data_IF_046004891493
#
_entry.id   IF_046004891493
#
_cell.length_a   1.000
_cell.length_b   1.000
_cell.length_c   1.000
_cell.angle_alpha   90.00
_cell.angle_beta   90.00
_cell.angle_gamma   90.00
#
_symmetry.space_group_name_H-M   'P 1'
#
loop_
_entity.id
_entity.type
_entity.pdbx_description
1 polymer ?
#
# COMPACT_ATOMS: atom_id res chain seq x y z
N UNK A 1 -29.79 -14.37 14.45
CA UNK A 1 -30.94 -13.35 13.92
C UNK A 1 -30.43 -13.48 12.49
N UNK A 2 -32.01 -13.61 11.67
CA UNK A 2 -32.42 -13.85 10.53
C UNK A 2 -32.51 -13.03 9.64
N UNK A 3 -31.11 -12.72 8.57
CA UNK A 3 -30.77 -11.74 8.24
C UNK A 3 -32.21 -11.34 6.78
N UNK A 4 -33.04 -10.83 7.22
CA UNK A 4 -34.29 -10.63 5.86
C UNK A 4 -33.02 -9.75 5.35
N UNK A 5 -32.87 -10.56 3.68
CA UNK A 5 -32.69 -9.95 2.51
C UNK A 5 -33.22 -8.69 1.99
N UNK A 6 -32.77 -7.26 1.81
CA UNK A 6 -33.58 -6.47 1.12
C UNK A 6 -33.74 -6.62 -0.24
N UNK A 7 -34.65 -6.65 -0.96
CA UNK A 7 -34.58 -6.46 -2.79
C UNK A 7 -34.21 -4.88 -2.83
N UNK A 8 -32.88 -4.64 -2.72
CA UNK A 8 -32.32 -3.73 -3.14
C UNK A 8 -32.14 -3.46 -4.82
N UNK A 9 -31.86 -2.66 -5.88
CA UNK A 9 -32.16 -2.89 -7.19
C UNK A 9 -30.72 -1.76 -7.41
N UNK A 10 -30.05 -2.11 -8.20
CA UNK A 10 -28.65 -1.88 -8.51
C UNK A 10 -28.72 -0.72 -9.93
N UNK A 11 -28.57 0.72 -9.14
CA UNK A 11 -29.14 1.83 -10.23
C UNK A 11 -27.48 2.29 -11.42
N UNK A 12 -26.22 1.64 -10.55
CA UNK A 12 -24.91 2.39 -11.22
C UNK A 12 -25.03 1.46 -12.22
N UNK A 13 -23.94 1.42 -13.12
CA UNK A 13 -23.75 0.73 -14.52
C UNK A 13 -22.63 -0.17 -13.78
N UNK A 14 -21.69 0.21 -12.49
CA UNK A 14 -20.67 -0.58 -11.56
C UNK A 14 -21.32 -1.67 -11.15
N UNK A 15 -22.27 -1.04 -10.15
CA UNK A 15 -23.24 -2.21 -9.52
C UNK A 15 -24.18 -3.20 -10.36
N UNK A 16 -25.10 -3.21 -11.56
CA UNK A 16 -25.44 -3.52 -12.65
C UNK A 16 -24.01 -4.75 -12.75
N UNK A 17 -23.17 -4.34 -12.73
CA UNK A 17 -22.55 -5.19 -13.43
C UNK A 17 -21.82 -6.52 -12.35
N UNK A 18 -21.92 -5.85 -11.26
CA UNK A 18 -20.90 -6.63 -9.76
C UNK A 18 -22.10 -7.44 -9.62
N UNK A 19 -23.56 -7.12 -9.86
CA UNK A 19 -24.84 -8.13 -9.34
C UNK A 19 -24.85 -9.29 -11.02
N UNK A 20 -24.54 -8.87 -11.97
CA UNK A 20 -24.77 -9.88 -13.30
C UNK A 20 -23.10 -11.01 -13.01
N UNK A 21 -22.35 -10.41 -12.21
CA UNK A 21 -21.19 -10.85 -11.85
C UNK A 21 -21.07 -12.16 -10.93
N UNK A 22 -21.96 -11.84 -9.75
CA UNK A 22 -22.32 -12.16 -8.30
C UNK A 22 -23.50 -13.50 -9.07
N UNK A 23 -24.29 -12.98 -9.65
CA UNK A 23 -25.30 -14.10 -10.29
C UNK A 23 -24.90 -15.26 -11.45
N UNK A 24 -23.95 -15.00 -11.55
CA UNK A 24 -22.93 -15.80 -12.63
C UNK A 24 -21.87 -16.45 -11.87
N UNK A 25 -21.94 -16.70 -10.42
CA UNK A 25 -21.00 -17.07 -9.69
C UNK A 25 -19.49 -16.47 -10.05
N UNK A 26 -19.21 -15.79 -10.88
CA UNK A 26 -18.01 -15.34 -11.40
C UNK A 26 -17.22 -14.68 -10.09
N UNK A 27 -16.49 -15.17 -9.12
CA UNK A 27 -15.65 -14.61 -8.09
C UNK A 27 -14.66 -13.63 -8.70
N UNK A 28 -13.89 -14.09 -9.46
CA UNK A 28 -12.73 -13.27 -10.04
C UNK A 28 -13.14 -11.72 -10.34
N UNK A 29 -14.23 -12.10 -11.54
CA UNK A 29 -14.47 -10.84 -12.08
C UNK A 29 -15.48 -9.66 -10.65
N UNK A 30 -15.98 -10.44 -9.84
CA UNK A 30 -16.79 -9.49 -8.97
C UNK A 30 -15.07 -8.91 -8.06
N UNK A 31 -14.34 -10.04 -8.07
CA UNK A 31 -13.34 -9.14 -7.00
C UNK A 31 -12.32 -8.30 -8.62
N UNK A 32 -12.17 -8.53 -8.95
CA UNK A 32 -11.81 -7.72 -10.22
C UNK A 32 -12.35 -5.96 -10.17
N UNK A 33 -13.84 -6.29 -10.31
CA UNK A 33 -14.73 -4.79 -10.00
C UNK A 33 -14.20 -4.50 -8.69
N UNK A 34 -14.63 -4.91 -7.56
CA UNK A 34 -14.19 -4.50 -6.17
C UNK A 34 -13.02 -3.94 -6.10
N UNK A 35 -12.04 -4.59 -6.63
CA UNK A 35 -10.32 -3.96 -6.30
C UNK A 35 -10.69 -2.60 -6.98
N UNK A 36 -11.16 -2.25 -7.98
CA UNK A 36 -11.10 -0.51 -8.57
C UNK A 36 -12.32 0.40 -8.03
N UNK A 37 -13.29 -0.18 -7.52
CA UNK A 37 -14.13 0.23 -6.66
C UNK A 37 -13.71 1.18 -5.15
N UNK A 38 -14.71 2.70 -5.37
CA UNK A 38 -14.82 3.22 -3.98
C UNK A 38 -15.96 2.43 -3.03
N UNK A 39 -15.75 2.36 -1.86
CA UNK A 39 -16.43 1.70 -1.00
C UNK A 39 -16.92 2.72 0.22
N UNK A 40 -18.29 2.73 0.48
CA UNK A 40 -18.80 3.73 1.88
C UNK A 40 -18.44 2.96 2.47
N UNK A 41 -18.59 3.41 4.05
CA UNK A 41 -18.09 3.16 5.49
C UNK A 41 -19.38 4.30 5.79
N UNK A 42 -20.32 3.75 6.13
CA UNK A 42 -21.00 4.15 7.42
C UNK A 42 -20.61 5.03 8.41
N UNK A 43 -21.63 6.14 8.50
CA UNK A 43 -20.56 7.03 9.54
C UNK A 43 -21.80 7.96 10.65
N UNK A 44 -22.27 7.51 11.73
CA UNK A 44 -22.58 8.31 12.81
C UNK A 44 -22.93 9.85 12.49
N UNK A 45 -23.98 10.04 12.84
CA UNK A 45 -24.70 12.11 12.79
C UNK A 45 -23.36 12.34 13.28
N UNK A 46 -23.38 11.66 14.85
CA UNK A 46 -22.54 12.81 15.60
C UNK A 46 -20.97 12.90 15.14
N UNK A 47 -20.71 11.63 14.58
CA UNK A 47 -19.08 12.05 14.15
C UNK A 47 -18.67 12.77 12.86
N UNK A 48 -20.15 12.56 12.23
CA UNK A 48 -19.75 13.61 11.25
C UNK A 48 -20.01 15.17 11.70
N UNK A 49 -20.77 15.15 12.32
CA UNK A 49 -20.97 16.22 13.11
C UNK A 49 -19.57 17.01 14.15
N UNK A 50 -18.62 15.94 14.20
CA UNK A 50 -17.06 16.26 14.48
C UNK A 50 -17.35 16.19 16.75
N UNK A 51 -18.99 15.82 16.62
CA UNK A 51 -19.43 15.56 18.75
C UNK A 51 -18.83 14.19 18.77
N UNK A 52 -17.80 13.50 18.12
CA UNK A 52 -17.50 11.94 18.67
C UNK A 52 -16.36 12.26 17.28
N UNK A 53 -15.85 11.21 17.47
CA UNK A 53 -14.34 10.48 17.19
C UNK A 53 -15.11 9.15 15.63
N UNK A 54 -14.69 9.13 14.74
CA UNK A 54 -15.08 8.46 14.00
C UNK A 54 -14.72 7.01 14.21
N UNK A 55 -15.45 6.00 14.01
CA UNK A 55 -15.25 5.01 14.39
C UNK A 55 -15.26 3.83 13.35
N UNK A 56 -14.84 2.69 13.50
CA UNK A 56 -15.31 1.70 12.16
C UNK A 56 -16.40 1.26 12.60
N UNK A 57 -17.35 1.20 11.12
CA UNK A 57 -18.86 0.46 11.67
C UNK A 57 -18.75 -1.37 11.36
N UNK A 58 -18.59 -1.56 13.14
CA UNK A 58 -18.48 -2.88 12.96
C UNK A 58 -19.82 -3.40 13.58
N UNK A 59 -19.42 -5.45 13.29
CA UNK A 59 -20.73 -5.84 13.91
C UNK A 59 -20.05 -7.39 14.01
N UNK A 60 -20.44 -8.10 14.30
CA UNK A 60 -20.06 -9.24 14.90
C UNK A 60 -20.96 -10.47 14.71
N UNK A 61 -20.18 -11.26 13.77
CA UNK A 61 -20.96 -12.68 12.98
C UNK A 61 -20.30 -13.57 12.69
N UNK A 62 -20.64 -15.21 12.55
CA UNK A 62 -20.27 -15.84 12.90
C UNK A 62 -18.70 -16.03 13.65
N UNK A 63 -18.59 -15.49 14.35
CA UNK A 63 -17.51 -15.30 15.77
C UNK A 63 -16.86 -14.68 15.04
N UNK A 64 -16.41 -13.53 14.04
CA UNK A 64 -15.69 -12.67 13.81
C UNK A 64 -16.19 -11.53 13.46
N UNK A 65 -14.94 -10.57 13.68
CA UNK A 65 -15.38 -8.92 13.74
C UNK A 65 -15.75 -8.83 12.44
N UNK A 66 -16.84 -7.91 11.33
CA UNK A 66 -16.80 -7.67 10.30
C UNK A 66 -17.17 -6.04 10.58
N UNK A 67 -16.15 -5.51 9.53
CA UNK A 67 -16.42 -4.25 9.12
C UNK A 67 -17.31 -4.06 7.85
N UNK A 68 -18.32 -3.06 8.13
CA UNK A 68 -19.66 -2.63 7.13
C UNK A 68 -18.87 -1.56 6.03
N UNK A 69 -18.90 -2.13 4.82
CA UNK A 69 -18.96 -1.29 3.52
C UNK A 69 -19.98 -1.51 3.00
N UNK A 70 -20.38 0.08 2.32
CA UNK A 70 -21.74 -0.12 0.82
C UNK A 70 -20.78 0.04 -0.39
N UNK A 71 -21.20 -0.74 -1.56
CA UNK A 71 -20.48 -0.07 -3.03
C UNK A 71 -21.82 1.52 -3.66
N UNK A 72 -22.52 1.97 -2.60
CA UNK A 72 -23.16 3.15 -2.74
C UNK A 72 -24.21 4.02 -1.86
N UNK A 73 -24.24 4.79 -1.30
CA UNK A 73 -25.50 5.71 -0.52
C UNK A 73 -26.65 4.89 -0.43
N UNK A 74 -26.92 4.59 -1.94
CA UNK A 74 -28.55 3.48 -1.89
C UNK A 74 -28.43 2.40 -1.04
N UNK A 75 -27.27 1.13 -1.82
CA UNK A 75 -27.40 0.58 -0.79
C UNK A 75 -26.96 0.49 0.69
N UNK A 76 -26.18 1.38 0.87
CA UNK A 76 -26.25 1.67 2.88
C UNK A 76 -27.96 1.98 3.00
N UNK A 77 -28.67 2.52 2.46
CA UNK A 77 -29.62 3.16 3.10
C UNK A 77 -30.79 2.44 3.14
N UNK A 78 -30.81 1.47 1.97
CA UNK A 78 -31.61 0.18 1.88
C UNK A 78 -31.76 -0.84 3.47
N UNK A 79 -30.22 -0.76 3.60
CA UNK A 79 -29.97 -1.68 4.81
C UNK A 79 -30.37 -0.70 6.45
N UNK A 80 -29.42 0.14 6.41
CA UNK A 80 -29.72 0.94 7.61
C UNK A 80 -30.90 2.27 7.72
N UNK A 81 -31.49 2.13 6.90
CA UNK A 81 -32.50 2.98 6.55
C UNK A 81 -32.31 4.24 6.20
N UNK A 82 -32.79 5.09 6.09
CA UNK A 82 -32.98 7.15 5.45
C UNK A 82 -31.86 7.89 6.35
N UNK A 83 -31.72 7.74 7.63
CA UNK A 83 -31.20 8.11 8.61
C UNK A 83 -29.85 8.00 8.40
N UNK A 84 -29.46 7.05 7.48
CA UNK A 84 -28.00 6.97 7.01
C UNK A 84 -27.67 7.70 6.55
N UNK A 85 -27.23 8.81 6.44
CA UNK A 85 -27.02 10.23 5.43
C UNK A 85 -25.06 10.26 5.57
N UNK A 86 -24.52 9.95 6.18
CA UNK A 86 -22.73 10.48 6.17
C UNK A 86 -22.11 8.89 5.93
N UNK A 87 -21.40 9.11 5.25
CA UNK A 87 -20.68 7.94 4.67
C UNK A 87 -18.99 8.28 4.43
N UNK A 88 -18.11 7.67 4.46
CA UNK A 88 -16.57 8.28 4.69
C UNK A 88 -16.18 6.89 3.35
N UNK A 89 -15.91 7.34 2.26
CA UNK A 89 -15.72 7.05 0.83
C UNK A 89 -14.26 6.63 0.88
N UNK A 90 -13.99 4.93 0.77
CA UNK A 90 -12.48 4.89 0.71
C UNK A 90 -12.33 3.83 -0.56
N UNK A 91 -10.74 3.66 -1.24
CA UNK A 91 -10.80 2.59 -1.83
C UNK A 91 -9.98 1.62 -0.92
N UNK A 92 -10.44 0.26 -1.72
CA UNK A 92 -9.14 -0.79 -0.94
C UNK A 92 -7.92 -0.44 -0.34
N UNK A 93 -6.84 0.49 -0.96
CA UNK A 93 -5.68 0.36 -0.48
C UNK A 93 -6.04 1.99 0.64
N UNK A 94 -6.57 2.44 0.85
CA UNK A 94 -6.71 3.34 2.03
C UNK A 94 -7.22 2.69 3.14
N UNK A 95 -7.98 1.91 2.85
CA UNK A 95 -8.59 0.91 3.75
C UNK A 95 -7.55 0.12 4.17
N UNK A 96 -6.97 -0.70 3.73
CA UNK A 96 -5.99 -1.52 3.88
C UNK A 96 -4.88 -1.21 4.37
N UNK A 97 -4.59 0.30 4.34
CA UNK A 97 -3.26 1.10 5.06
C UNK A 97 -3.95 1.56 6.36
N UNK A 98 -4.81 1.50 7.16
CA UNK A 98 -5.27 2.20 8.00
C UNK A 98 -6.23 0.50 8.74
N UNK A 99 -5.90 -0.45 8.39
CA UNK A 99 -6.67 -1.69 8.93
C UNK A 99 -6.71 -2.41 10.43
N UNK A 100 -7.51 -2.20 11.29
CA UNK A 100 -7.44 -1.57 12.69
C UNK A 100 -6.56 -3.03 13.16
N UNK A 101 -7.19 -4.54 12.39
CA UNK A 101 -7.16 -5.63 13.20
C UNK A 101 -7.03 -6.50 12.19
N UNK A 102 -5.91 -7.46 11.70
CA UNK A 102 -5.78 -8.29 10.69
C UNK A 102 -6.65 -9.32 10.82
N UNK A 103 -7.34 -9.68 11.97
CA UNK A 103 -8.25 -11.04 12.60
C UNK A 103 -9.35 -10.36 11.71
N UNK A 104 -10.47 -8.94 11.44
CA UNK A 104 -11.07 -8.76 11.27
C UNK A 104 -11.51 -8.84 9.83
N UNK A 105 -12.82 -9.34 9.61
CA UNK A 105 -13.35 -8.95 7.89
C UNK A 105 -13.77 -7.71 7.61
N UNK A 106 -14.02 -8.35 6.02
CA UNK A 106 -14.52 -6.70 5.16
C UNK A 106 -15.90 -7.58 4.91
N UNK A 107 -16.69 -6.87 5.53
CA UNK A 107 -18.25 -7.01 4.71
C UNK A 107 -18.99 -6.07 3.72
N UNK A 108 -19.19 -6.95 2.40
CA UNK A 108 -19.39 -5.79 1.77
C UNK A 108 -21.04 -5.88 1.18
N UNK A 109 -21.53 -4.73 1.04
CA UNK A 109 -23.31 -4.96 0.65
C UNK A 109 -23.46 -5.41 2.02
N UNK A 110 -23.75 -5.98 3.39
CA UNK A 110 -23.88 -7.03 4.13
C UNK A 110 -25.16 -6.62 4.53
N UNK A 111 -26.41 -7.99 4.32
CA UNK A 111 -27.73 -7.16 4.21
C UNK A 111 -28.59 -7.67 2.92
N UNK A 112 -27.81 -7.33 2.03
CA UNK A 112 -27.99 -7.13 0.57
C UNK A 112 -27.98 -8.24 0.03
N UNK A 113 -28.69 -8.39 -1.64
CA UNK A 113 -28.60 -10.12 -2.25
C UNK A 113 -27.10 -10.14 -2.72
N UNK A 114 -26.72 -9.12 -3.51
CA UNK A 114 -25.14 -9.17 -3.80
C UNK A 114 -24.11 -8.72 -2.49
N UNK A 115 -24.28 -9.37 -1.89
CA UNK A 115 -23.10 -9.37 -0.50
C UNK A 115 -21.95 -9.93 -0.16
N UNK A 116 -20.99 -9.57 -0.39
CA UNK A 116 -20.06 -10.69 -0.31
C UNK A 116 -18.70 -10.25 1.17
N UNK A 117 -18.32 -11.60 2.11
CA UNK A 117 -17.41 -11.58 3.23
C UNK A 117 -16.13 -11.64 3.09
N UNK A 118 -15.27 -10.61 3.48
CA UNK A 118 -13.91 -10.90 2.72
C UNK A 118 -13.22 -11.08 3.97
N UNK A 119 -12.42 -11.69 3.70
CA UNK A 119 -11.17 -12.27 5.20
C UNK A 119 -9.73 -11.07 4.93
N UNK A 120 -9.38 -10.41 6.13
CA UNK A 120 -8.57 -9.39 5.39
C UNK A 120 -7.13 -9.84 4.97
N UNK A 121 -6.82 -10.71 4.36
CA UNK A 121 -6.23 -11.41 3.37
C UNK A 121 -6.64 -11.54 2.19
N UNK A 122 -7.84 -11.49 1.88
CA UNK A 122 -8.22 -11.10 0.67
C UNK A 122 -8.40 -9.75 0.23
N UNK A 123 -8.57 -8.87 1.33
CA UNK A 123 -8.76 -7.28 1.16
C UNK A 123 -7.07 -6.77 1.09
N UNK A 124 -6.34 -7.24 1.50
CA UNK A 124 -4.68 -6.88 1.58
C UNK A 124 -4.38 -7.70 -0.21
N UNK A 125 -4.85 -8.61 -0.75
CA UNK A 125 -4.12 -8.89 -1.96
C UNK A 125 -4.91 -7.95 -3.00
N UNK A 126 -6.46 -7.32 -3.06
CA UNK A 126 -7.59 -6.56 -3.39
C UNK A 126 -6.53 -5.08 -3.60
N UNK A 127 -6.16 -5.14 -2.31
CA UNK A 127 -5.38 -3.21 -2.11
C UNK A 127 -3.76 -3.33 -2.80
N UNK A 128 -3.42 -4.20 -2.37
CA UNK A 128 -1.92 -4.45 -3.42
C UNK A 128 -1.85 -5.76 -4.01
N UNK A 129 -1.80 -5.33 -5.29
CA UNK A 129 -1.70 -7.00 -6.28
C UNK A 129 -0.14 -7.00 -6.41
N UNK A 130 0.45 -7.88 -6.44
CA UNK A 130 2.14 -8.09 -6.85
C UNK A 130 2.49 -7.37 -8.15
N UNK A 131 3.87 -7.18 -8.14
CA UNK A 131 4.27 -6.50 -9.27
C UNK A 131 4.24 -7.31 -10.52
N UNK A 132 4.21 -8.51 -10.23
CA UNK A 132 4.00 -9.61 -11.56
C UNK A 132 2.57 -9.32 -12.12
N UNK A 133 1.52 -9.30 -11.23
CA UNK A 133 0.10 -9.09 -11.55
C UNK A 133 -0.08 -7.58 -12.47
N UNK A 134 0.57 -6.23 -11.47
CA UNK A 134 0.87 -5.17 -11.98
C UNK A 134 1.29 -5.17 -13.55
N UNK A 135 2.23 -5.89 -13.80
CA UNK A 135 2.78 -6.25 -14.77
C UNK A 135 2.03 -6.68 -16.04
N UNK A 136 1.28 -8.10 -15.98
CA UNK A 136 0.68 -8.40 -16.70
C UNK A 136 -1.07 -7.61 -16.54
N UNK A 137 -0.85 -6.63 -15.97
CA UNK A 137 -2.20 -5.99 -16.41
C UNK A 137 -1.65 -4.67 -16.99
N UNK A 138 -0.18 -4.04 -17.02
CA UNK A 138 -0.09 -3.18 -17.99
C UNK A 138 1.48 -3.34 -18.37
N UNK A 139 1.78 -4.38 -19.68
CA UNK A 139 2.97 -4.94 -20.03
C UNK A 139 3.80 -3.89 -20.40
N UNK A 140 3.07 -2.99 -21.13
CA UNK A 140 4.24 -1.45 -21.65
C UNK A 140 4.91 -0.71 -20.61
N UNK A 141 4.73 -0.90 -19.23
CA UNK A 141 5.19 0.02 -18.05
C UNK A 141 6.22 -0.20 -17.58
N UNK A 142 7.41 -0.85 -17.85
CA UNK A 142 8.67 -1.32 -18.23
C UNK A 142 8.82 -2.09 -16.56
N UNK A 143 9.77 -2.11 -16.24
CA UNK A 143 10.20 -2.66 -14.61
C UNK A 143 9.85 -1.39 -14.20
N UNK A 144 9.41 -1.37 -12.97
CA UNK A 144 8.73 -0.23 -11.84
C UNK A 144 10.82 0.02 -11.03
N UNK A 145 10.85 0.76 -10.70
CA UNK A 145 11.81 1.65 -10.09
C UNK A 145 11.98 1.33 -8.29
N UNK A 146 12.46 0.54 -7.87
CA UNK A 146 11.88 0.41 -6.28
C UNK A 146 13.25 1.17 -5.78
N UNK A 147 13.00 1.77 -4.91
CA UNK A 147 14.16 2.43 -3.83
C UNK A 147 14.25 2.02 -2.19
N UNK A 148 14.81 2.56 -1.65
CA UNK A 148 15.00 2.24 -0.02
C UNK A 148 15.74 3.33 0.18
N UNK A 149 15.48 3.77 1.33
CA UNK A 149 16.29 5.22 2.41
C UNK A 149 17.49 4.20 2.84
N UNK A 150 18.65 5.12 2.88
CA UNK A 150 20.08 4.55 3.16
C UNK A 150 20.47 4.61 4.54
N UNK A 151 20.65 4.42 5.69
CA UNK A 151 21.63 4.52 6.81
C UNK A 151 23.08 5.13 6.54
N UNK A 152 23.65 5.47 7.07
CA UNK A 152 25.68 5.83 7.09
C UNK A 152 26.23 4.34 6.67
N UNK A 153 25.91 3.78 7.91
CA UNK A 153 26.23 1.72 7.66
C UNK A 153 26.09 1.45 6.45
N UNK A 154 24.73 1.72 5.98
CA UNK A 154 24.16 0.92 4.98
C UNK A 154 24.80 1.41 3.27
N UNK A 155 25.25 2.81 3.32
CA UNK A 155 26.02 3.56 2.27
C UNK A 155 27.61 3.59 2.36
N UNK A 156 28.53 3.13 3.55
CA UNK A 156 29.40 2.84 3.89
C UNK A 156 29.58 1.12 2.91
N UNK A 157 28.47 0.31 3.46
CA UNK A 157 28.73 -1.19 2.69
C UNK A 157 28.70 -0.92 1.26
N UNK A 158 27.60 -0.51 0.60
CA UNK A 158 27.74 -0.04 -0.78
C UNK A 158 29.09 0.69 -1.38
N UNK A 159 29.31 2.14 -0.93
CA UNK A 159 30.40 2.60 -1.53
C UNK A 159 31.87 2.29 -1.52
N UNK A 160 31.96 1.51 -0.36
CA UNK A 160 33.35 1.46 0.27
C UNK A 160 33.68 -0.39 0.20
N UNK A 161 32.62 -0.88 0.75
CA UNK A 161 32.37 -2.65 0.37
C UNK A 161 32.26 -3.43 -0.83
N UNK A 162 31.62 -1.91 -1.69
CA UNK A 162 31.03 -2.87 -2.65
C UNK A 162 30.24 -3.89 -2.41
N UNK A 163 29.43 -4.01 -1.57
CA UNK A 163 27.93 -4.09 -1.54
C UNK A 163 26.72 -4.35 -2.32
N UNK A 164 26.60 -5.40 -3.30
CA UNK A 164 25.87 -5.71 -4.51
C UNK A 164 24.13 -6.09 -4.20
N UNK A 165 24.13 -6.36 -3.06
CA UNK A 165 23.02 -6.74 -2.55
C UNK A 165 22.14 -6.26 -1.74
N UNK A 166 20.57 -6.33 -1.94
CA UNK A 166 19.88 -5.60 -0.78
C UNK A 166 18.46 -6.30 -0.58
N UNK A 167 18.22 -6.13 0.89
CA UNK A 167 17.59 -6.38 1.93
C UNK A 167 16.90 -6.02 2.81
N UNK A 168 15.46 -6.53 3.00
CA UNK A 168 14.97 -5.58 4.03
C UNK A 168 13.74 -5.04 3.44
N UNK A 169 13.23 -4.00 3.82
CA UNK A 169 12.04 -3.15 3.40
C UNK A 169 12.47 -2.01 2.01
N UNK A 170 11.78 -2.16 1.00
CA UNK A 170 11.95 -1.08 -0.23
C UNK A 170 10.28 -0.85 -0.80
N UNK A 171 10.15 0.25 -1.50
CA UNK A 171 9.05 0.68 -2.21
C UNK A 171 9.42 0.95 -3.47
N UNK A 172 8.26 1.20 -4.35
CA UNK A 172 8.55 1.87 -5.60
C UNK A 172 8.48 3.42 -5.42
N UNK A 173 9.38 3.98 -6.50
CA UNK A 173 10.22 5.30 -6.34
C UNK A 173 9.07 6.34 -6.45
N UNK A 174 7.77 5.59 -7.74
CA UNK A 174 6.41 6.38 -8.03
C UNK A 174 5.51 6.35 -6.96
N UNK A 175 5.93 5.61 -6.32
CA UNK A 175 4.93 5.46 -4.84
C UNK A 175 4.79 6.74 -3.86
N UNK A 176 5.88 7.51 -3.97
CA UNK A 176 6.58 8.44 -2.84
C UNK A 176 7.13 9.83 -3.56
N UNK A 177 6.85 9.59 -5.45
CA UNK A 177 7.28 10.87 -5.60
C UNK A 177 6.71 12.16 -5.32
N UNK A 178 5.88 11.58 -4.58
CA UNK A 178 4.88 12.99 -4.47
C UNK A 178 5.64 13.99 -3.19
N UNK A 179 6.64 13.32 -2.56
CA UNK A 179 6.98 13.40 -0.83
C UNK A 179 8.60 13.55 -1.39
N UNK A 180 8.84 15.29 -1.38
CA UNK A 180 9.93 15.91 -2.21
C UNK A 180 10.74 16.34 -0.25
N UNK A 181 9.81 16.03 0.80
CA UNK A 181 11.09 16.62 2.00
C UNK A 181 11.38 15.33 2.54
N UNK A 182 12.76 15.42 3.28
CA UNK A 182 13.26 14.04 3.30
C UNK A 182 12.62 13.57 4.61
N UNK A 183 12.32 14.82 5.69
CA UNK A 183 11.88 14.19 6.89
C UNK A 183 10.71 13.47 7.07
N UNK A 184 9.78 14.16 6.01
CA UNK A 184 8.21 13.87 5.87
C UNK A 184 8.35 12.40 4.91
N UNK A 185 9.79 12.01 3.89
CA UNK A 185 9.41 11.06 3.43
C UNK A 185 10.11 9.42 4.56
N UNK A 186 10.90 10.42 5.42
CA UNK A 186 11.49 9.16 6.54
C UNK A 186 10.12 9.42 7.25
N UNK A 187 9.18 9.55 7.63
CA UNK A 187 7.73 9.26 8.69
C UNK A 187 7.07 9.12 7.93
N UNK A 188 7.03 9.03 6.59
CA UNK A 188 5.73 8.75 5.52
C UNK A 188 6.24 6.97 5.83
N UNK A 189 7.60 6.62 5.43
CA UNK A 189 7.72 5.52 5.76
C UNK A 189 7.83 4.59 6.97
N UNK A 190 8.12 5.07 7.68
CA UNK A 190 7.89 4.76 9.33
C UNK A 190 9.26 4.67 10.09
N UNK A 191 10.11 5.32 9.27
CA UNK A 191 11.56 5.34 9.35
C UNK A 191 12.62 6.48 9.93
N UNK A 192 11.50 7.32 10.53
CA UNK A 192 11.81 8.98 11.17
C UNK A 192 12.60 8.35 11.94
N UNK A 193 12.28 7.33 13.15
CA UNK A 193 12.66 7.33 14.24
C UNK A 193 14.12 6.54 13.97
N UNK A 194 14.54 5.83 13.60
CA UNK A 194 16.03 5.29 13.03
C UNK A 194 17.12 6.31 12.94
N UNK A 195 18.11 6.26 13.49
CA UNK A 195 18.75 6.81 14.11
C UNK A 195 20.30 7.29 12.37
N UNK A 196 20.44 8.23 11.71
CA UNK A 196 21.03 8.55 10.65
C UNK A 196 20.02 8.53 9.15
N UNK A 197 18.99 8.12 9.23
CA UNK A 197 18.67 7.91 8.25
C UNK A 197 17.87 9.55 7.42
N UNK A 198 17.68 10.44 8.03
CA UNK A 198 17.73 11.97 8.22
C UNK A 198 19.05 12.27 8.63
N UNK A 199 19.82 12.72 7.93
CA UNK A 199 21.36 13.91 8.35
C UNK A 199 21.25 14.56 9.23
N UNK A 200 22.10 15.08 9.86
CA UNK A 200 22.36 16.21 10.23
C UNK A 200 22.27 17.67 9.36
N UNK A 201 22.28 17.31 8.48
CA UNK A 201 22.29 18.65 7.39
C UNK A 201 20.36 18.70 6.94
N UNK A 202 19.90 17.28 7.47
CA UNK A 202 18.23 17.29 7.44
C UNK A 202 18.07 16.69 5.82
N UNK A 203 19.16 15.98 5.29
CA UNK A 203 18.78 14.86 4.25
C UNK A 203 18.42 13.72 4.36
N UNK A 204 18.19 13.00 3.16
CA UNK A 204 17.99 11.47 3.42
C UNK A 204 19.11 10.86 1.83
N UNK A 205 19.56 9.68 2.42
CA UNK A 205 20.29 8.67 1.04
C UNK A 205 19.38 8.04 0.76
N UNK A 206 19.13 7.80 -0.69
CA UNK A 206 18.24 6.74 -1.12
C UNK A 206 18.67 5.81 -2.38
N UNK A 207 19.08 4.47 -2.01
CA UNK A 207 19.42 3.34 -3.14
C UNK A 207 17.78 3.52 -4.29
N UNK A 208 18.36 3.65 -5.52
CA UNK A 208 17.34 3.24 -6.31
C UNK A 208 17.84 2.13 -7.56
N UNK A 209 17.10 1.73 -7.87
CA UNK A 209 17.46 0.42 -8.95
C UNK A 209 16.01 -0.07 -10.15
N UNK A 210 16.23 -0.54 -11.00
CA UNK A 210 15.28 -1.26 -11.95
C UNK A 210 14.96 -2.84 -11.08
N UNK A 211 13.94 -3.05 -10.81
CA UNK A 211 13.19 -4.37 -10.49
C UNK A 211 13.41 -5.35 -11.26
N UNK A 212 14.54 -6.41 -10.74
CA UNK A 212 14.67 -7.99 -11.82
C UNK A 212 14.15 -8.79 -10.74
N UNK A 213 13.56 -9.61 -11.63
CA UNK A 213 13.07 -10.91 -11.19
C UNK A 213 12.00 -10.31 -10.12
N UNK A 214 10.54 -10.15 -10.59
CA UNK A 214 9.53 -9.37 -9.62
C UNK A 214 9.13 -10.24 -8.62
N UNK A 215 8.86 -11.75 -8.82
CA UNK A 215 8.54 -12.42 -7.78
C UNK A 215 9.72 -12.43 -6.60
N UNK A 216 10.56 -11.66 -6.89
CA UNK A 216 11.65 -11.54 -5.69
C UNK A 216 11.06 -10.17 -4.41
N UNK A 217 10.34 -9.46 -4.78
CA UNK A 217 10.06 -8.26 -4.02
C UNK A 217 8.14 -8.78 -3.62
N UNK A 218 8.51 -9.63 -2.12
CA UNK A 218 7.03 -10.36 -2.00
C UNK A 218 6.56 -8.74 -0.99
N UNK A 219 5.18 -9.01 -1.75
CA UNK A 219 4.28 -7.82 -0.41
C UNK A 219 4.34 -8.54 0.82
N UNK A 220 4.89 -8.05 2.08
CA UNK A 220 4.82 -8.30 3.39
C UNK A 220 3.47 -8.58 4.21
N UNK A 221 2.44 -9.35 3.48
CA UNK A 221 1.15 -10.05 4.46
C UNK A 221 1.98 -10.64 5.87
N UNK A 222 1.26 -10.03 6.48
CA UNK A 222 2.09 -10.54 7.70
C UNK A 222 1.08 -10.20 9.30
N UNK A 223 1.60 -9.76 10.37
CA UNK A 223 1.25 -9.29 11.64
C UNK A 223 2.00 -8.91 12.80
N UNK A 224 1.82 -8.62 13.65
CA UNK A 224 3.22 -8.48 15.06
C UNK A 224 3.18 -10.29 15.91
N UNK A 225 2.41 -10.67 15.45
CA UNK A 225 2.21 -12.15 15.97
C UNK A 225 1.19 -13.21 15.03
N UNK A 226 1.70 -14.80 15.61
CA UNK A 226 1.16 -15.61 14.85
C UNK A 226 0.06 -15.93 14.05
N UNK A 227 -0.62 -15.12 14.98
CA UNK A 227 -2.55 -15.37 14.44
C UNK A 227 -2.83 -14.11 13.74
N UNK A 228 -2.35 -12.75 13.86
CA UNK A 228 -2.09 -11.63 13.10
C UNK A 228 -1.53 -11.84 11.64
N UNK A 229 -0.62 -12.60 11.49
CA UNK A 229 0.24 -13.25 10.25
C UNK A 229 -0.86 -14.26 9.59
N UNK A 230 -1.47 -15.18 10.64
CA UNK A 230 -2.40 -16.31 10.06
C UNK A 230 -3.57 -15.71 9.53
N UNK A 231 -4.53 -14.38 10.33
CA UNK A 231 -5.31 -13.90 9.70
C UNK A 231 -5.40 -13.07 8.00
N UNK A 232 -4.88 -12.77 7.98
CA UNK A 232 -3.83 -12.45 6.76
C UNK A 232 -3.20 -13.71 5.75
N UNK A 233 -3.00 -14.64 5.75
CA UNK A 233 -2.36 -15.75 5.11
C UNK A 233 -1.45 -15.39 4.57
N UNK A 234 -0.23 -14.49 5.98
CA UNK A 234 1.09 -13.87 5.26
C UNK A 234 1.91 -14.59 5.80
N UNK A 235 3.44 -13.91 5.81
CA UNK A 235 4.45 -14.82 5.99
C UNK A 235 5.41 -14.02 6.83
N UNK A 236 5.00 -12.64 7.14
CA UNK A 236 6.27 -11.92 8.02
C UNK A 236 5.54 -11.78 9.39
N UNK A 237 6.18 -11.69 10.42
CA UNK A 237 6.26 -11.79 11.65
C UNK A 237 7.07 -10.26 11.81
N UNK A 238 6.80 -9.52 12.38
CA UNK A 238 7.45 -8.11 12.65
C UNK A 238 6.95 -7.43 13.79
N UNK A 239 7.87 -6.19 14.69
CA UNK A 239 7.36 -5.77 15.37
C UNK A 239 6.07 -4.22 15.17
N UNK A 240 5.34 -4.11 16.20
CA UNK A 240 4.81 -2.38 15.89
C UNK A 240 5.36 -1.55 15.68
N UNK A 241 5.32 -0.76 14.55
CA UNK A 241 3.81 -0.64 14.03
C UNK A 241 3.42 -1.57 12.65
N UNK A 242 3.88 -2.33 12.49
CA UNK A 242 4.21 -3.03 10.93
C UNK A 242 2.46 -3.62 11.58
N UNK A 243 1.55 -3.15 10.32
CA UNK A 243 0.11 -3.93 10.11
C UNK A 243 -0.08 -5.21 9.11
N UNK A 244 1.13 -5.14 8.29
CA UNK A 244 0.78 -6.66 7.21
C UNK A 244 -0.31 -6.76 6.34
N UNK A 245 -0.41 -5.54 6.24
CA UNK A 245 -1.53 -5.48 4.81
C UNK A 245 -0.79 -4.94 3.48
N UNK A 246 0.68 -5.06 3.70
CA UNK A 246 1.44 -4.92 2.05
C UNK A 246 1.51 -3.49 2.06
N UNK A 247 0.89 -2.62 2.72
CA UNK A 247 1.42 -0.98 2.76
C UNK A 247 2.47 -0.64 3.76
N UNK A 248 3.02 0.26 3.62
CA UNK A 248 3.62 0.74 5.48
C UNK A 248 2.49 1.77 6.04
N UNK A 249 2.91 1.41 7.35
CA UNK A 249 1.81 1.59 8.78
C UNK A 249 1.73 3.32 9.17
N UNK A 250 1.38 3.68 7.72
CA UNK A 250 0.73 5.06 7.87
C UNK A 250 -0.84 5.57 7.18
N UNK A 251 -1.82 6.03 7.57
CA UNK A 251 -3.42 6.17 8.02
C UNK A 251 -3.21 7.66 6.28
N UNK A 252 -2.10 8.07 6.67
CA UNK A 252 -2.86 10.25 5.23
C UNK A 252 -1.57 9.36 4.51
N UNK A 253 -0.87 8.40 4.03
CA UNK A 253 -0.45 7.84 3.30
C UNK A 253 -0.15 6.56 2.44
N UNK A 254 -0.94 6.19 1.21
CA UNK A 254 -0.66 4.90 0.75
C UNK A 254 0.25 4.83 -0.17
N UNK A 255 0.90 4.44 0.55
CA UNK A 255 3.04 3.75 0.25
C UNK A 255 2.72 2.06 0.29
N UNK A 256 2.90 1.54 -0.85
CA UNK A 256 3.18 0.16 -0.97
C UNK A 256 4.63 -0.18 -0.63
N UNK A 257 4.46 -1.38 0.10
CA UNK A 257 5.96 -2.00 0.29
C UNK A 257 6.05 -3.15 0.40
N UNK A 258 7.27 -3.74 0.13
CA UNK A 258 7.95 -5.05 -0.50
C UNK A 258 9.02 -5.14 0.25
N UNK A 259 8.75 -6.70 0.55
CA UNK A 259 10.19 -7.38 1.45
C UNK A 259 11.12 -7.89 0.67
N UNK A 260 12.48 -7.42 0.33
CA UNK A 260 13.27 -8.24 0.12
C UNK A 260 14.65 -9.17 0.32
N UNK A 261 14.55 -10.34 -0.10
CA UNK A 261 15.54 -10.92 0.84
C UNK A 261 17.09 -10.87 -0.37
N UNK A 262 18.33 -10.34 -0.35
CA UNK A 262 19.63 -10.31 -0.98
C UNK A 262 19.46 -10.30 -2.21
N UNK A 263 18.22 -9.08 -2.89
CA UNK A 263 18.25 -8.87 -4.49
C UNK A 263 19.47 -8.53 -4.60
N UNK A 264 19.87 -9.09 -5.91
CA UNK A 264 21.35 -8.49 -6.61
C UNK A 264 20.84 -6.93 -7.07
N UNK A 265 21.49 -6.17 -6.59
CA UNK A 265 21.80 -4.63 -7.70
C UNK A 265 21.96 -5.09 -8.81
N UNK A 266 21.15 -4.93 -10.35
CA UNK A 266 21.15 -4.51 -11.49
C UNK A 266 22.77 -3.09 -11.97
N UNK A 267 23.17 -3.71 -13.02
CA UNK A 267 23.77 -2.44 -13.52
C UNK A 267 22.99 -0.88 -13.66
N UNK A 268 23.75 -0.06 -13.43
CA UNK A 268 23.20 1.38 -13.15
C UNK A 268 22.05 1.85 -12.10
N UNK A 269 21.95 0.91 -11.10
CA UNK A 269 21.93 1.30 -9.61
C UNK A 269 22.42 2.37 -9.41
N UNK A 270 21.76 3.06 -8.60
CA UNK A 270 21.84 4.91 -8.40
C UNK A 270 21.62 5.14 -6.76
N UNK A 271 22.46 5.83 -6.39
CA UNK A 271 22.47 6.58 -4.91
C UNK A 271 22.11 7.62 -5.03
N UNK A 272 21.22 8.32 -4.33
CA UNK A 272 20.70 9.77 -4.46
C UNK A 272 20.60 10.59 -3.37
N UNK A 273 21.14 11.40 -3.09
CA UNK A 273 20.63 12.09 -2.12
C UNK A 273 19.35 13.44 -2.47
N UNK A 274 18.66 13.28 -1.30
CA UNK A 274 17.29 14.18 -1.57
C UNK A 274 17.56 15.21 0.04
N UNK A 275 17.99 16.36 -0.50
CA UNK A 275 18.25 17.67 0.33
C UNK A 275 16.99 17.87 1.12
N UNK A 276 17.25 19.00 1.77
CA UNK A 276 15.95 19.93 2.75
C UNK A 276 15.17 20.64 1.82
N UNK A 277 16.04 21.16 0.92
CA UNK A 277 15.18 21.65 -0.03
C UNK A 277 14.33 21.04 -0.91
N UNK A 278 14.50 19.97 -1.02
CA UNK A 278 13.86 18.89 -1.88
C UNK A 278 14.33 18.95 -3.34
N UNK A 279 15.64 18.66 -3.74
CA UNK A 279 16.82 18.65 -4.85
C UNK A 279 17.01 17.22 -4.43
N UNK A 280 17.24 17.00 -5.57
CA UNK A 280 17.77 15.23 -5.51
C UNK A 280 19.18 15.43 -6.60
N UNK A 281 20.39 14.93 -6.19
CA UNK A 281 21.65 15.18 -6.55
C UNK A 281 22.06 13.49 -6.65
N UNK A 282 22.11 12.54 -7.88
CA UNK A 282 22.76 11.49 -7.80
C UNK A 282 24.28 11.57 -7.51
N UNK A 283 24.82 10.71 -6.87
CA UNK A 283 25.71 10.97 -6.07
C UNK A 283 26.72 9.59 -6.34
N UNK A 284 25.97 8.19 -6.81
CA UNK A 284 26.63 7.42 -6.89
C UNK A 284 25.91 6.27 -8.32
N UNK A 285 26.76 5.80 -9.03
CA UNK A 285 26.48 4.60 -9.95
C UNK A 285 26.91 3.59 -9.67
N UNK A 286 26.28 2.40 -9.94
CA UNK A 286 26.61 0.84 -9.56
C UNK A 286 27.05 0.24 -10.74
N UNK A 287 28.09 -0.23 -11.29
CA UNK A 287 28.66 -1.15 -12.27
C UNK A 287 28.88 -2.09 -12.02
N UNK A 288 27.20 -2.99 -12.85
CA UNK A 288 27.04 -4.22 -12.51
C UNK A 288 28.57 -5.28 -13.49
N UNK A 289 29.22 -5.23 -13.94
CA UNK A 289 30.30 -5.46 -14.80
C UNK A 289 31.65 -6.07 -14.29
N UNK A 290 31.67 -4.57 -13.50
CA UNK A 290 32.76 -4.38 -12.40
C UNK A 290 32.59 -5.11 -11.03
N UNK A 291 31.55 -4.83 -10.67
CA UNK A 291 31.16 -4.87 -8.96
C UNK A 291 31.53 -4.17 -8.47
N UNK A 292 31.49 -2.77 -8.69
CA UNK A 292 31.79 -1.81 -7.90
C UNK A 292 30.92 -0.62 -8.18
N UNK A 293 30.95 0.71 -7.37
CA UNK A 293 30.64 1.93 -7.30
C UNK A 293 31.25 2.96 -8.12
N UNK A 294 30.67 3.79 -8.63
CA UNK A 294 31.41 5.06 -8.97
C UNK A 294 30.09 6.02 -8.88
N UNK A 295 31.23 7.31 -7.90
CA UNK A 295 31.15 8.64 -7.72
C UNK A 295 30.42 9.34 -8.87
N UNK A 296 29.37 10.24 -8.67
CA UNK A 296 29.17 11.06 -9.57
C UNK A 296 29.30 12.64 -9.36
N UNK A 297 29.84 13.52 -10.10
CA UNK A 297 29.55 14.91 -9.76
C UNK A 297 27.97 15.19 -9.42
N UNK A 298 28.00 16.07 -8.47
CA UNK A 298 26.48 16.81 -8.40
C UNK A 298 25.81 16.98 -9.59
N UNK A 299 24.96 16.39 -10.04
CA UNK A 299 23.86 17.18 -11.66
C UNK A 299 22.72 17.27 -10.59
N UNK A 300 22.08 18.61 -10.44
CA UNK A 300 20.80 18.24 -10.02
C UNK A 300 19.84 17.95 -11.01
N UNK A 301 18.68 17.18 -10.94
CA UNK A 301 17.91 16.61 -11.74
C UNK A 301 16.88 17.95 -12.02
N UNK A 302 16.73 18.57 -13.39
CA UNK A 302 15.50 19.46 -13.85
C UNK A 302 16.28 21.01 -14.35
N UNK A 303 17.40 21.69 -14.25
CA UNK A 303 18.06 21.96 -15.15
C UNK A 303 17.96 22.26 -16.10
N UNK A 304 18.06 23.94 -16.76
CA UNK A 304 18.27 23.46 -17.82
C UNK A 304 19.52 23.12 -18.50
N UNK A 305 19.81 22.09 -19.24
CA UNK A 305 21.04 21.68 -19.78
C UNK A 305 20.94 20.30 -20.21
N UNK A 306 20.57 20.25 -21.46
CA UNK A 306 20.27 19.31 -22.77
C UNK A 306 20.32 19.86 -23.84
N UNK A 307 20.63 20.79 -24.16
CA UNK A 307 20.90 20.91 -25.69
C UNK A 307 22.67 21.38 -26.13
N UNK A 308 23.34 20.10 -25.90
CA UNK A 308 24.75 20.50 -27.45
C UNK A 308 24.75 18.98 -27.04
#
# INVERSE_FOLDING_TARGET
MVVVVQEWRPESPFEKRLQAAFAAEDLPVCLGLLRQAEIGLPVTPAAAEGREPTAWPTFTGGGRTWMAAYTSIDAMRAVLGDTAEHVRVVTFAELAAGWPDPRWGLAVNPGLTTSFFLEAGTVARLAVPSLVQERLAEPGSGPPIMQKLLRPADLYAHLAEGESRVSGYCHRARDVAHIATPAVLADALGRAHEEGVVTDEGSVNILRWRAVGLDLYRTPYGGVDEASRTAVAGWVIEEPPFVGMGLVPNADQVIREYKVDGVGLPHGTEIWELTVDGVEYRRAVYDGDLGRWFLVDAVPVGGPGGAA
#
